data_IF_330006338221
#
_entry.id   IF_330006338221
#
_cell.length_a   1.000
_cell.length_b   1.000
_cell.length_c   1.000
_cell.angle_alpha   90.00
_cell.angle_beta   90.00
_cell.angle_gamma   90.00
#
_symmetry.space_group_name_H-M   'P 1'
#
loop_
_entity.id
_entity.type
_entity.pdbx_description
1 polymer ?
#
# COMPACT_ATOMS: atom_id res chain seq x y z
N UNK A 1 -30.55 23.80 -42.52
CA UNK A 1 -29.09 23.09 -42.67
C UNK A 1 -28.28 23.85 -41.65
N UNK A 2 -27.71 24.93 -41.27
CA UNK A 2 -27.12 25.58 -40.42
C UNK A 2 -27.60 25.39 -38.64
N UNK A 3 -29.03 25.31 -38.58
CA UNK A 3 -29.44 24.83 -37.22
C UNK A 3 -29.21 23.98 -36.74
N UNK A 4 -29.34 22.59 -37.61
CA UNK A 4 -29.08 20.95 -37.16
C UNK A 4 -27.39 21.14 -36.81
N UNK A 5 -26.51 21.67 -37.76
CA UNK A 5 -24.94 21.75 -37.14
C UNK A 5 -24.73 22.46 -35.78
N UNK A 6 -25.79 23.58 -35.35
CA UNK A 6 -25.62 24.41 -34.58
C UNK A 6 -25.93 23.41 -33.19
N UNK A 7 -26.80 22.33 -33.59
CA UNK A 7 -27.09 21.45 -32.35
C UNK A 7 -26.26 20.46 -32.14
N UNK A 8 -25.84 19.78 -32.84
CA UNK A 8 -25.05 18.94 -33.19
C UNK A 8 -24.00 19.26 -32.84
N UNK A 9 -23.29 20.53 -32.84
CA UNK A 9 -21.75 21.16 -31.92
C UNK A 9 -22.19 21.03 -30.86
N UNK A 10 -23.44 21.62 -30.21
CA UNK A 10 -23.48 21.79 -28.53
C UNK A 10 -23.58 20.66 -27.90
N UNK A 11 -24.34 19.82 -28.57
CA UNK A 11 -24.35 18.56 -28.19
C UNK A 11 -22.53 17.85 -28.15
N UNK A 12 -22.25 17.93 -28.95
CA UNK A 12 -20.39 16.92 -28.86
C UNK A 12 -19.61 17.90 -27.91
N UNK A 13 -20.17 19.03 -27.83
CA UNK A 13 -19.17 19.90 -26.94
C UNK A 13 -19.69 19.69 -25.34
N UNK A 14 -20.75 19.63 -25.21
CA UNK A 14 -21.60 18.95 -23.76
C UNK A 14 -20.87 17.54 -23.72
N UNK A 15 -21.06 16.88 -24.40
CA UNK A 15 -20.69 15.26 -24.17
C UNK A 15 -18.74 14.78 -23.99
N UNK A 16 -18.17 15.91 -24.67
CA UNK A 16 -16.77 15.59 -24.51
C UNK A 16 -16.13 16.41 -23.59
N UNK A 17 -17.08 17.67 -23.02
CA UNK A 17 -16.74 18.45 -21.50
C UNK A 17 -17.14 17.03 -20.21
N UNK A 18 -18.26 16.75 -20.64
CA UNK A 18 -18.66 15.87 -19.37
C UNK A 18 -17.39 14.31 -19.05
N UNK A 19 -17.22 14.03 -20.79
CA UNK A 19 -16.03 13.04 -20.40
C UNK A 19 -14.61 13.59 -19.76
N UNK A 20 -14.09 14.66 -20.31
CA UNK A 20 -12.92 15.28 -19.80
C UNK A 20 -13.46 15.55 -18.44
N UNK A 21 -14.32 16.08 -17.72
CA UNK A 21 -14.99 16.22 -16.25
C UNK A 21 -14.10 15.13 -15.21
N UNK A 22 -15.24 13.85 -16.22
CA UNK A 22 -15.40 12.66 -15.11
C UNK A 22 -13.78 12.03 -14.61
N UNK A 23 -13.11 11.74 -16.34
CA UNK A 23 -12.02 11.53 -16.02
C UNK A 23 -10.80 12.21 -14.96
N UNK A 24 -10.93 13.62 -15.09
CA UNK A 24 -10.11 14.28 -14.28
C UNK A 24 -10.86 14.37 -13.07
N UNK A 25 -12.14 14.32 -12.17
CA UNK A 25 -12.60 13.87 -11.02
C UNK A 25 -12.10 12.68 -10.45
N UNK A 26 -12.11 11.14 -11.37
CA UNK A 26 -11.82 10.16 -11.27
C UNK A 26 -9.93 10.28 -10.51
N UNK A 27 -9.37 10.47 -11.52
CA UNK A 27 -7.72 10.88 -10.81
C UNK A 27 -7.73 11.37 -9.75
N UNK A 28 -8.63 12.54 -9.15
CA UNK A 28 -8.10 13.61 -8.46
C UNK A 28 -8.63 12.93 -7.60
N UNK A 29 -10.02 11.90 -7.36
CA UNK A 29 -10.34 11.01 -6.36
C UNK A 29 -9.38 10.23 -5.75
N UNK A 30 -8.68 9.27 -6.69
CA UNK A 30 -7.62 8.32 -6.29
C UNK A 30 -6.35 9.23 -5.88
N UNK A 31 -5.95 10.09 -6.16
CA UNK A 31 -4.91 10.85 -5.67
C UNK A 31 -5.27 10.92 -4.09
N UNK A 32 -5.89 11.35 -4.33
CA UNK A 32 -6.83 11.95 -2.84
C UNK A 32 -6.68 10.61 -1.87
N UNK A 33 -7.16 9.56 -2.44
CA UNK A 33 -7.72 8.03 -1.75
C UNK A 33 -5.55 7.65 -1.27
N UNK A 34 -5.10 8.01 -2.39
CA UNK A 34 -3.43 7.80 -2.10
C UNK A 34 -3.10 8.28 -1.00
N UNK A 35 -3.12 9.57 -1.14
CA UNK A 35 -2.69 10.55 0.00
C UNK A 35 -3.26 10.34 1.17
N UNK A 36 -4.80 10.22 1.65
CA UNK A 36 -5.50 9.74 2.62
C UNK A 36 -4.70 8.49 3.36
N UNK A 37 -4.51 7.36 2.88
CA UNK A 37 -3.57 6.02 2.82
C UNK A 37 -2.23 6.26 3.46
N UNK A 38 -1.38 7.07 2.70
CA UNK A 38 -0.12 7.43 3.27
C UNK A 38 -0.32 8.54 4.63
N UNK A 39 -1.18 9.31 4.33
CA UNK A 39 -0.99 9.99 5.65
C UNK A 39 -1.85 9.33 7.17
N UNK A 40 -2.43 8.05 6.62
CA UNK A 40 -2.51 7.14 7.65
C UNK A 40 -1.33 6.12 8.26
N UNK A 41 -0.47 5.68 7.30
CA UNK A 41 0.90 4.94 6.93
C UNK A 41 1.84 6.15 8.22
N UNK A 42 1.39 6.93 7.72
CA UNK A 42 2.32 8.19 8.93
C UNK A 42 1.61 8.64 10.33
N UNK A 43 0.77 7.87 10.41
CA UNK A 43 -0.21 8.55 11.47
C UNK A 43 0.45 8.22 12.46
N UNK A 44 0.64 8.94 13.90
CA UNK A 44 1.05 8.80 15.01
C UNK A 44 0.64 7.29 15.67
N UNK A 45 -0.58 7.00 14.70
CA UNK A 45 -1.11 5.72 16.08
C UNK A 45 -0.25 4.26 14.76
N UNK A 46 -0.36 4.71 13.54
CA UNK A 46 0.36 3.69 13.03
C UNK A 46 1.85 3.41 12.90
N UNK A 47 2.47 4.54 13.41
CA UNK A 47 3.72 4.76 13.39
C UNK A 47 4.14 3.85 15.49
N UNK A 48 3.20 4.10 16.36
CA UNK A 48 3.21 3.22 17.45
C UNK A 48 3.12 1.92 17.33
N UNK A 49 2.22 1.34 16.07
CA UNK A 49 1.99 0.36 15.84
C UNK A 49 3.19 -0.63 15.38
N UNK A 50 3.67 0.05 13.96
CA UNK A 50 5.05 -0.11 13.17
C UNK A 50 5.80 -0.64 14.07
N UNK A 51 6.28 0.30 15.23
CA UNK A 51 7.56 0.33 16.47
C UNK A 51 7.01 -0.92 17.19
N UNK A 52 6.21 -0.82 17.78
CA UNK A 52 5.81 -2.27 18.78
C UNK A 52 5.79 -3.26 18.00
N UNK A 53 5.21 -3.50 16.77
CA UNK A 53 5.22 -4.69 15.84
C UNK A 53 6.63 -5.52 15.40
N UNK A 54 7.13 -4.39 15.25
CA UNK A 54 8.78 -4.21 14.74
C UNK A 54 9.53 -4.49 16.01
N UNK A 55 9.68 -4.71 17.52
CA UNK A 55 9.74 -4.87 18.60
C UNK A 55 9.72 -6.42 18.71
N UNK A 56 8.26 -6.67 18.39
CA UNK A 56 7.56 -8.22 18.62
C UNK A 56 8.05 -9.50 17.81
N UNK A 57 8.60 -8.79 16.55
CA UNK A 57 9.16 -9.29 15.40
C UNK A 57 10.54 -9.99 15.93
N UNK A 58 10.81 -8.53 16.31
CA UNK A 58 12.68 -8.57 16.81
C UNK A 58 12.88 -9.99 18.06
N UNK A 59 11.95 -9.60 19.10
CA UNK A 59 12.06 -10.57 19.77
C UNK A 59 11.67 -12.21 19.61
N UNK A 60 11.65 -12.50 18.55
CA UNK A 60 10.70 -13.74 18.03
C UNK A 60 10.93 -14.08 16.88
N UNK A 61 12.26 -13.22 16.31
CA UNK A 61 12.66 -13.50 14.85
C UNK A 61 12.69 -15.14 14.56
N UNK A 62 12.68 -15.85 15.01
CA UNK A 62 12.71 -17.88 14.86
C UNK A 62 11.30 -18.07 15.03
N UNK A 63 10.17 -17.38 14.84
CA UNK A 63 9.05 -17.29 15.16
C UNK A 63 7.96 -17.54 13.68
N UNK A 64 7.29 -18.34 13.31
CA UNK A 64 6.16 -17.78 12.08
C UNK A 64 4.71 -17.05 12.97
N UNK A 65 4.29 -16.90 11.92
CA UNK A 65 2.69 -15.98 12.42
C UNK A 65 2.06 -16.77 13.17
N UNK A 66 2.05 -17.60 12.73
CA UNK A 66 1.02 -19.20 13.68
C UNK A 66 1.48 -19.58 14.83
N UNK A 67 2.77 -19.70 14.84
CA UNK A 67 3.44 -19.46 16.12
C UNK A 67 3.23 -18.90 17.34
N UNK A 68 3.22 -17.68 16.57
CA UNK A 68 3.56 -16.02 17.66
C UNK A 68 2.09 -16.10 18.13
N UNK A 69 1.18 -16.28 17.24
CA UNK A 69 -0.43 -16.24 17.65
C UNK A 69 -0.71 -16.80 19.14
N UNK A 70 -0.13 -18.32 19.17
CA UNK A 70 -0.84 -19.55 19.58
C UNK A 70 -0.17 -19.39 20.88
N UNK A 71 1.33 -18.57 21.02
CA UNK A 71 2.45 -18.27 21.85
C UNK A 71 2.06 -17.14 22.81
N UNK A 72 1.26 -15.89 21.80
CA UNK A 72 1.22 -14.68 22.56
C UNK A 72 -0.16 -14.08 22.72
N UNK A 73 -1.34 -14.73 22.31
CA UNK A 73 -2.77 -14.79 21.78
C UNK A 73 -2.72 -13.62 20.84
N UNK A 74 -4.15 -13.25 20.85
CA UNK A 74 -4.54 -12.01 19.74
C UNK A 74 -4.09 -10.66 20.32
N UNK A 75 -4.59 -10.39 21.51
CA UNK A 75 -4.03 -9.18 22.33
C UNK A 75 -2.95 -8.47 22.24
N UNK A 76 -1.30 -9.38 22.46
CA UNK A 76 -0.37 -9.18 21.62
C UNK A 76 -0.32 -8.71 20.51
N UNK A 77 -0.86 -9.85 19.91
CA UNK A 77 -0.26 -9.55 18.57
C UNK A 77 -1.34 -8.20 17.64
N UNK A 78 -1.63 -7.13 18.51
CA UNK A 78 -2.59 -6.42 17.85
C UNK A 78 -2.09 -5.27 16.88
N UNK A 79 -0.92 -4.95 16.85
CA UNK A 79 -0.11 -3.79 16.20
C UNK A 79 0.55 -4.39 15.35
N UNK A 80 0.62 -5.71 15.35
CA UNK A 80 1.43 -6.63 13.92
C UNK A 80 0.29 -6.84 13.16
N UNK A 81 -0.69 -6.70 13.71
CA UNK A 81 -1.76 -7.45 12.71
C UNK A 81 -2.52 -5.80 11.96
N UNK A 82 -2.43 -4.94 13.00
CA UNK A 82 -2.75 -3.43 12.55
C UNK A 82 -1.71 -3.07 11.16
N UNK A 83 -0.48 -3.30 11.12
CA UNK A 83 0.02 -3.24 9.75
C UNK A 83 0.01 -4.17 9.32
N UNK A 84 -0.21 -5.77 9.32
CA UNK A 84 -0.44 -6.60 8.24
C UNK A 84 -1.94 -5.93 7.26
N UNK A 85 -3.17 -5.81 8.30
CA UNK A 85 -4.01 -5.32 7.49
C UNK A 85 -4.24 -3.94 7.05
N UNK A 86 -3.35 -2.97 7.34
CA UNK A 86 -2.98 -1.70 6.96
C UNK A 86 -2.42 -2.20 5.47
N UNK A 87 -1.74 -2.71 5.08
CA UNK A 87 -1.04 -3.45 3.80
C UNK A 87 -1.79 -4.22 2.71
N UNK A 88 -2.61 -5.53 3.27
CA UNK A 88 -4.05 -5.95 2.73
C UNK A 88 -5.01 -4.96 2.21
N UNK A 89 -5.24 -3.40 2.84
CA UNK A 89 -6.16 -2.94 2.66
C UNK A 89 -5.64 -1.95 1.62
N UNK A 90 -4.22 -2.18 1.73
CA UNK A 90 -3.38 -0.93 0.47
C UNK A 90 -3.79 -2.20 -0.58
N UNK A 91 -3.60 -3.37 -0.64
CA UNK A 91 -3.37 -4.23 -1.71
C UNK A 91 -4.66 -3.78 -2.61
N UNK A 92 -6.24 -4.29 -1.78
CA UNK A 92 -7.35 -3.97 -2.17
C UNK A 92 -7.76 -3.21 -2.77
N UNK A 93 -7.18 -2.06 -2.26
CA UNK A 93 -7.34 -0.35 -3.12
C UNK A 93 -6.78 -0.30 -4.68
N UNK A 94 -5.35 -0.76 -4.47
CA UNK A 94 -4.74 -1.08 -5.70
C UNK A 94 -5.46 -1.93 -6.53
N UNK A 95 -6.14 -3.59 -6.19
CA UNK A 95 -6.55 -4.04 -7.16
C UNK A 95 -8.06 -4.09 -7.74
N UNK A 96 -8.48 -2.77 -6.79
CA UNK A 96 -10.29 -2.17 -7.25
C UNK A 96 -9.69 -1.24 -7.92
N UNK A 97 -8.16 -0.57 -8.36
CA UNK A 97 -7.82 0.69 -9.34
C UNK A 97 -8.25 1.80 -8.61
N UNK A 98 -8.77 2.13 -7.41
CA UNK A 98 -9.10 2.86 -6.10
C UNK A 98 -7.88 3.99 -5.83
N UNK A 99 -6.36 3.61 -6.50
CA UNK A 99 -5.58 4.86 -6.05
C UNK A 99 -4.86 4.78 -6.95
N UNK A 100 -4.16 6.18 -7.00
CA UNK A 100 -3.44 6.23 -8.32
C UNK A 100 -2.03 5.85 -8.42
N UNK A 101 -1.38 4.65 -9.25
CA UNK A 101 -0.85 3.80 -9.20
C UNK A 101 0.65 4.35 -9.10
N UNK A 102 0.84 5.58 -9.91
CA UNK A 102 2.29 5.86 -9.82
C UNK A 102 3.03 6.06 -8.94
N UNK A 103 1.47 7.50 -7.60
CA UNK A 103 1.86 7.92 -6.61
C UNK A 103 2.04 6.83 -5.70
N UNK A 104 1.14 5.57 -5.49
CA UNK A 104 1.54 4.58 -4.56
C UNK A 104 2.41 3.81 -4.46
N UNK A 105 3.10 3.09 -5.69
CA UNK A 105 4.63 2.36 -5.58
C UNK A 105 5.36 3.43 -4.80
N UNK A 106 5.25 5.04 -5.05
CA UNK A 106 6.43 5.85 -4.99
C UNK A 106 6.23 5.92 -3.63
N UNK A 107 5.34 6.27 -2.77
CA UNK A 107 4.37 6.16 -1.71
C UNK A 107 4.90 5.41 -0.71
N UNK A 108 4.57 3.83 -1.27
CA UNK A 108 4.65 2.89 -0.24
C UNK A 108 5.53 1.75 -0.09
N UNK A 109 6.23 2.40 -1.39
CA UNK A 109 7.64 1.07 -1.53
C UNK A 109 8.31 0.90 -0.71
N UNK A 110 8.46 1.52 -0.12
CA UNK A 110 10.15 2.04 0.57
C UNK A 110 9.72 0.82 1.57
N UNK A 111 8.38 1.61 2.88
CA UNK A 111 8.08 0.75 4.01
C UNK A 111 7.71 -0.36 3.96
N UNK A 112 6.83 -0.79 2.63
CA UNK A 112 6.55 -2.10 2.39
C UNK A 112 7.56 -2.59 2.23
N UNK A 113 8.77 -2.59 1.61
CA UNK A 113 9.85 -3.37 1.42
C UNK A 113 10.86 -3.57 2.11
N UNK A 114 11.10 -2.89 3.39
CA UNK A 114 11.76 -3.27 4.27
C UNK A 114 10.77 -4.18 5.00
N UNK A 115 8.77 -3.84 5.38
CA UNK A 115 7.96 -5.10 5.80
C UNK A 115 8.37 -6.56 5.73
N UNK A 116 8.25 -6.20 4.05
CA UNK A 116 8.31 -7.59 3.57
C UNK A 116 9.31 -8.41 3.56
N UNK A 117 10.60 -7.85 3.60
CA UNK A 117 12.16 -7.82 3.39
C UNK A 117 12.38 -9.15 5.00
N UNK A 118 12.56 -7.96 5.70
CA UNK A 118 12.17 -8.15 7.81
C UNK A 118 11.63 -9.33 8.03
N UNK A 119 10.25 -9.55 7.87
CA UNK A 119 9.46 -9.77 8.54
C UNK A 119 8.35 -10.51 7.71
N UNK A 120 7.55 -10.36 6.54
CA UNK A 120 6.68 -10.98 5.67
C UNK A 120 7.23 -12.28 4.60
N UNK A 121 8.20 -12.24 4.22
CA UNK A 121 8.65 -12.79 3.59
C UNK A 121 8.76 -14.50 4.49
N UNK A 122 9.64 -14.17 5.67
CA UNK A 122 9.79 -15.75 6.39
C UNK A 122 8.79 -15.35 7.45
N UNK A 123 7.62 -15.01 7.74
CA UNK A 123 6.64 -14.98 9.27
C UNK A 123 5.37 -15.48 8.19
N UNK A 124 5.04 -14.84 7.49
CA UNK A 124 3.84 -15.11 6.30
C UNK A 124 3.76 -15.64 5.13
N UNK A 125 4.75 -15.69 4.73
CA UNK A 125 4.83 -16.20 3.02
C UNK A 125 4.67 -17.84 3.01
N UNK A 126 5.66 -17.86 4.19
CA UNK A 126 4.87 -19.52 4.11
C UNK A 126 3.87 -20.60 4.35
N UNK A 127 2.91 -19.32 4.85
CA UNK A 127 1.09 -19.86 5.17
C UNK A 127 0.59 -19.74 3.44
N UNK A 128 -0.06 -20.70 3.61
CA UNK A 128 -0.96 -20.65 2.38
C UNK A 128 -2.22 -20.02 2.57
N UNK A 129 -1.91 -18.66 3.46
CA UNK A 129 -3.50 -18.09 3.88
C UNK A 129 -3.74 -16.82 3.08
N UNK A 130 -4.91 -16.11 3.05
CA UNK A 130 -5.14 -15.23 2.29
C UNK A 130 -4.38 -14.10 2.68
N UNK A 131 -3.86 -13.77 3.59
CA UNK A 131 -3.08 -12.60 4.19
C UNK A 131 -1.64 -12.53 3.05
N UNK A 132 -1.30 -14.02 3.34
CA UNK A 132 0.24 -14.31 2.66
C UNK A 132 0.05 -13.97 1.27
N UNK A 133 -1.42 -14.44 0.82
CA UNK A 133 -1.26 -13.94 -1.09
C UNK A 133 -1.37 -12.47 -1.23
N UNK A 134 -2.09 -11.56 -0.27
CA UNK A 134 -2.23 -10.51 -0.46
C UNK A 134 -1.05 -9.70 -0.16
N UNK A 135 0.18 -10.20 0.61
CA UNK A 135 0.80 -9.55 0.85
C UNK A 135 1.96 -9.51 -0.32
N UNK A 136 2.14 -10.94 -0.50
CA UNK A 136 2.72 -11.33 -1.94
C UNK A 136 2.72 -10.71 -3.33
N UNK A 137 1.02 -10.51 -3.47
CA UNK A 137 0.64 -9.88 -4.49
C UNK A 137 0.86 -8.27 -4.52
N UNK A 138 0.81 -7.72 -3.53
CA UNK A 138 1.48 -6.28 -3.11
C UNK A 138 2.62 -6.35 -3.56
N UNK A 139 3.81 -7.23 -2.95
CA UNK A 139 5.52 -7.37 -3.07
C UNK A 139 5.74 -6.99 -4.92
N UNK A 140 4.81 -7.77 -5.41
CA UNK A 140 4.91 -8.22 -6.80
C UNK A 140 4.28 -7.10 -7.51
N UNK A 141 3.66 -6.43 -7.49
CA UNK A 141 2.74 -4.92 -7.99
C UNK A 141 3.60 -3.32 -7.84
N UNK A 142 4.24 -3.90 -6.29
CA UNK A 142 5.22 -2.71 -5.82
C UNK A 142 6.52 -2.65 -6.92
N UNK A 143 6.85 -4.08 -6.99
CA UNK A 143 8.25 -4.13 -7.97
C UNK A 143 7.76 -3.93 -9.17
N UNK A 144 6.67 -4.41 -9.94
CA UNK A 144 6.66 -4.29 -11.38
C UNK A 144 6.16 -3.05 -11.53
N UNK A 145 5.84 -1.94 -10.51
CA UNK A 145 5.51 -0.89 -10.61
C UNK A 145 6.34 0.23 -10.49
N UNK A 146 7.78 -0.30 -9.76
CA UNK A 146 8.71 0.76 -9.72
C UNK A 146 9.50 0.97 -10.67
N UNK A 147 10.15 1.96 -10.79
CA UNK A 147 11.55 2.06 -11.38
C UNK A 147 12.81 0.97 -10.59
N UNK A 148 13.93 1.04 -11.69
CA UNK A 148 14.79 0.27 -11.27
C UNK A 148 15.83 0.88 -10.22
N UNK A 149 15.74 2.27 -10.13
CA UNK A 149 16.41 3.22 -9.36
C UNK A 149 15.37 2.96 -8.05
N UNK A 150 14.14 2.38 -7.73
CA UNK A 150 13.72 3.00 -6.95
C UNK A 150 13.93 1.51 -5.74
N UNK A 151 13.38 0.44 -6.69
CA UNK A 151 13.85 -1.30 -6.15
C UNK A 151 15.43 -1.15 -6.35
N UNK A 152 16.24 -0.68 -6.49
CA UNK A 152 17.65 -0.55 -6.27
C UNK A 152 17.78 0.34 -4.56
N UNK A 153 17.00 1.54 -4.57
CA UNK A 153 17.37 2.31 -3.02
C UNK A 153 16.54 1.37 -1.87
N UNK A 154 15.40 0.22 -2.57
CA UNK A 154 14.69 -0.55 -1.70
C UNK A 154 15.29 -2.02 -1.20
N UNK A 155 16.44 -2.09 -1.90
CA UNK A 155 17.33 -3.36 -1.39
C UNK A 155 18.34 -2.79 -0.80
N UNK A 156 18.95 -1.59 -1.15
CA UNK A 156 20.50 -1.03 -0.76
C UNK A 156 19.53 -0.58 0.93
N UNK A 157 18.79 -0.53 1.13
CA UNK A 157 18.15 0.34 2.43
C UNK A 157 18.38 -0.31 3.73
N UNK A 158 20.07 0.20 4.17
CA UNK A 158 20.28 -0.63 5.59
C UNK A 158 19.01 -0.25 6.60
N UNK A 159 18.80 -1.77 7.06
CA UNK A 159 17.95 -2.20 8.52
C UNK A 159 18.01 -1.07 9.00
N UNK A 160 18.97 -0.41 9.92
CA UNK A 160 19.57 0.44 10.44
C UNK A 160 19.18 1.81 10.34
N UNK A 161 19.08 2.05 8.85
CA UNK A 161 18.65 3.11 8.59
C UNK A 161 17.11 3.62 8.44
N UNK A 162 16.35 2.49 8.30
CA UNK A 162 14.73 2.80 8.61
C UNK A 162 14.40 2.84 10.12
N UNK A 163 15.33 2.33 11.49
CA UNK A 163 14.70 2.81 12.38
C UNK A 163 15.21 4.31 13.07
N UNK A 164 16.30 4.45 12.18
CA UNK A 164 16.73 6.06 12.46
C UNK A 164 15.45 6.69 11.89
N UNK A 165 14.46 6.57 10.64
CA UNK A 165 13.22 7.35 10.20
C UNK A 165 12.27 7.49 10.89
N UNK A 166 12.16 6.55 11.83
CA UNK A 166 10.90 6.68 12.53
C UNK A 166 10.90 6.74 14.17
N UNK A 167 12.22 7.22 14.16
CA UNK A 167 12.07 7.87 16.12
C UNK A 167 12.43 8.76 15.77
#
# INVERSE_FOLDING_TARGET
METIIGVVATLVGVFVGASLTQRSADRQRRLIATFDLHRELHGAEMMRARFAAAELVEQHADKDYRELRDLLGAPAMSDLRQVIYFFQRLWLAIELGALHEECAARLFGDTFSWWYDTTFQSMLVPSETEMARDIEALHGWLVSHATEAQQQYWRGADPDAWRRRDA
#
